data_IF_498951926540
#
_entry.id   IF_498951926540
#
_cell.length_a   1.000
_cell.length_b   1.000
_cell.length_c   1.000
_cell.angle_alpha   90.00
_cell.angle_beta   90.00
_cell.angle_gamma   90.00
#
_symmetry.space_group_name_H-M   'P 1'
#
loop_
_entity.id
_entity.type
_entity.pdbx_description
1 polymer ?
#
# COMPACT_ATOMS: atom_id res chain seq x y z
N UNK A 1 115.55 4.58 -9.15
CA UNK A 1 113.15 4.78 -8.66
C UNK A 1 112.80 4.29 -10.09
N UNK A 2 112.16 3.61 -10.33
CA UNK A 2 111.62 2.84 -11.11
C UNK A 2 110.10 3.43 -11.35
N UNK A 3 109.78 3.45 -12.04
CA UNK A 3 108.09 4.28 -12.13
C UNK A 3 107.89 3.55 -13.75
N UNK A 4 107.06 1.86 -13.80
CA UNK A 4 106.50 1.44 -14.91
C UNK A 4 105.68 2.13 -15.47
N UNK A 5 105.53 2.50 -17.08
CA UNK A 5 104.62 2.13 -17.63
C UNK A 5 103.56 1.16 -17.52
N UNK A 6 102.04 1.74 -17.42
CA UNK A 6 100.60 1.07 -17.98
C UNK A 6 99.87 1.36 -18.66
N UNK A 7 99.70 0.75 -20.04
CA UNK A 7 99.21 1.19 -21.17
C UNK A 7 97.86 0.17 -21.21
N UNK A 8 96.20 1.00 -21.11
CA UNK A 8 95.42 0.07 -21.02
C UNK A 8 94.99 -0.62 -22.24
N UNK A 9 94.28 -1.54 -22.67
CA UNK A 9 94.47 -2.40 -24.04
C UNK A 9 92.61 -2.06 -24.00
N UNK A 10 92.80 -1.92 -25.73
CA UNK A 10 91.56 -1.93 -26.08
C UNK A 10 90.67 -3.15 -26.48
N UNK A 11 89.56 -3.01 -25.51
CA UNK A 11 88.97 -4.39 -25.92
C UNK A 11 87.66 -4.08 -26.90
N UNK A 12 87.65 -5.08 -28.21
CA UNK A 12 86.66 -4.98 -29.25
C UNK A 12 85.76 -6.14 -28.38
N UNK A 13 84.63 -5.66 -28.04
CA UNK A 13 83.16 -6.52 -27.50
C UNK A 13 82.56 -6.01 -28.59
N UNK A 14 82.22 -6.80 -29.65
CA UNK A 14 81.04 -7.40 -29.82
C UNK A 14 79.59 -7.10 -30.57
N UNK A 15 80.17 -6.44 -31.74
CA UNK A 15 78.68 -6.32 -32.60
C UNK A 15 78.09 -7.59 -33.03
N UNK A 16 77.22 -7.65 -32.09
CA UNK A 16 76.23 -9.18 -32.47
C UNK A 16 74.98 -9.27 -31.34
N UNK A 17 74.10 -8.26 -31.48
CA UNK A 17 72.78 -8.43 -30.24
C UNK A 17 71.84 -7.28 -30.97
N UNK A 18 72.30 -7.00 -32.07
CA UNK A 18 70.95 -6.30 -32.63
C UNK A 18 69.72 -7.42 -33.27
N UNK A 19 68.92 -8.33 -32.56
CA UNK A 19 68.42 -9.12 -33.57
C UNK A 19 67.21 -9.80 -32.93
N UNK A 20 66.51 -9.57 -31.55
CA UNK A 20 65.95 -10.16 -30.43
C UNK A 20 65.24 -9.55 -29.63
N UNK A 21 65.40 -7.82 -30.05
CA UNK A 21 64.05 -7.17 -29.14
C UNK A 21 63.78 -6.04 -30.13
N UNK A 22 62.98 -7.43 -31.39
CA UNK A 22 61.82 -7.02 -32.30
C UNK A 22 60.90 -7.96 -32.74
N UNK A 23 60.76 -9.06 -31.35
CA UNK A 23 59.96 -9.87 -31.25
C UNK A 23 59.40 -10.40 -30.22
N UNK A 24 59.11 -9.43 -29.40
CA UNK A 24 58.48 -9.53 -28.02
C UNK A 24 57.28 -8.36 -27.75
N UNK A 25 57.12 -7.60 -29.13
CA UNK A 25 56.61 -6.75 -29.23
C UNK A 25 55.27 -6.39 -30.21
N UNK A 26 54.84 -8.06 -30.50
CA UNK A 26 53.69 -8.48 -31.95
C UNK A 26 52.76 -9.63 -30.74
N UNK A 27 53.17 -9.50 -29.25
CA UNK A 27 52.14 -10.59 -28.89
C UNK A 27 51.72 -10.00 -27.51
N UNK A 28 51.64 -8.59 -27.11
CA UNK A 28 50.57 -8.01 -26.46
C UNK A 28 49.42 -7.45 -27.62
N UNK A 29 49.12 -8.58 -28.59
CA UNK A 29 47.75 -7.74 -29.17
C UNK A 29 46.97 -7.55 -27.78
N UNK A 30 47.11 -5.73 -27.90
CA UNK A 30 46.00 -5.06 -27.33
C UNK A 30 44.68 -5.72 -28.16
N UNK A 31 44.28 -7.13 -27.54
CA UNK A 31 42.69 -6.99 -27.80
C UNK A 31 42.41 -6.02 -27.25
N UNK A 32 41.97 -4.92 -27.38
CA UNK A 32 40.97 -3.96 -26.84
C UNK A 32 39.33 -4.52 -27.14
N UNK A 33 39.32 -6.08 -26.67
CA UNK A 33 38.37 -6.46 -26.51
C UNK A 33 37.37 -6.21 -25.41
N UNK A 34 37.08 -4.09 -25.08
CA UNK A 34 36.47 -3.32 -24.28
C UNK A 34 34.97 -3.74 -24.94
N UNK A 35 34.78 -5.02 -24.66
CA UNK A 35 33.01 -5.19 -24.37
C UNK A 35 32.72 -4.24 -22.97
N UNK A 36 31.91 -3.49 -23.48
CA UNK A 36 31.15 -2.64 -22.77
C UNK A 36 30.47 -3.20 -22.08
N UNK A 37 31.11 -3.62 -20.48
CA UNK A 37 30.09 -3.93 -19.84
C UNK A 37 28.53 -2.68 -19.72
N UNK A 38 27.68 -3.58 -19.33
CA UNK A 38 26.31 -2.98 -19.12
C UNK A 38 25.37 -3.64 -18.55
N UNK A 39 25.12 -3.27 -16.95
CA UNK A 39 24.25 -3.58 -15.90
C UNK A 39 23.52 -2.54 -15.64
N UNK A 40 21.81 -3.33 -15.80
CA UNK A 40 20.74 -2.57 -15.47
C UNK A 40 20.04 -3.27 -14.29
N UNK A 41 19.46 -2.28 -13.74
CA UNK A 41 18.28 -3.44 -12.56
C UNK A 41 17.43 -3.66 -13.75
N UNK A 42 17.39 -5.27 -13.48
CA UNK A 42 16.08 -5.98 -13.87
C UNK A 42 15.04 -6.74 -12.92
N UNK A 43 15.29 -6.80 -12.19
CA UNK A 43 13.63 -6.76 -10.73
C UNK A 43 14.02 -6.17 -9.58
N UNK A 44 13.00 -5.62 -8.79
CA UNK A 44 13.17 -4.83 -7.90
C UNK A 44 12.04 -5.75 -6.73
N UNK A 45 12.26 -6.16 -5.71
CA UNK A 45 11.50 -6.63 -4.55
C UNK A 45 11.13 -5.23 -3.61
N UNK A 46 9.75 -5.02 -3.08
CA UNK A 46 9.15 -4.21 -1.82
C UNK A 46 9.27 -4.84 -0.81
N UNK A 47 8.40 -5.95 -1.18
CA UNK A 47 8.02 -6.64 -0.21
C UNK A 47 8.62 -8.28 -0.11
N UNK A 48 9.54 -8.24 0.66
CA UNK A 48 10.43 -9.21 0.39
C UNK A 48 10.67 -10.08 1.80
N UNK A 49 10.50 -9.54 3.14
CA UNK A 49 10.45 -9.99 4.44
C UNK A 49 8.74 -10.15 4.41
N UNK A 50 8.72 -11.85 4.46
CA UNK A 50 6.79 -11.96 4.37
C UNK A 50 6.39 -12.07 6.01
N UNK A 51 7.76 -11.82 7.21
CA UNK A 51 7.00 -12.18 8.32
C UNK A 51 7.21 -10.56 9.06
N UNK A 52 7.50 -9.60 8.53
CA UNK A 52 7.56 -8.53 9.12
C UNK A 52 7.51 -6.93 8.36
N UNK A 53 6.95 -6.07 8.24
CA UNK A 53 6.79 -4.65 7.58
C UNK A 53 7.76 -3.62 8.17
N UNK A 54 8.61 -4.02 8.86
CA UNK A 54 8.96 -2.91 9.68
C UNK A 54 10.41 -2.02 8.87
N UNK A 55 10.96 -2.69 8.08
CA UNK A 55 11.75 -2.53 7.06
C UNK A 55 11.79 -2.71 5.17
N UNK A 56 9.94 -3.08 5.50
CA UNK A 56 10.04 -3.22 4.01
C UNK A 56 8.70 -3.28 3.51
N UNK A 57 7.74 -3.10 2.27
CA UNK A 57 6.62 -2.79 1.68
C UNK A 57 5.76 -3.98 2.72
N UNK A 58 4.27 -3.70 2.88
CA UNK A 58 3.23 -4.39 3.05
C UNK A 58 2.75 -5.36 1.97
N UNK A 59 2.62 -6.69 2.15
CA UNK A 59 2.02 -7.54 1.35
C UNK A 59 0.63 -6.94 1.10
N UNK A 60 -0.09 -6.48 -0.35
CA UNK A 60 -1.14 -6.21 -0.99
C UNK A 60 -1.73 -7.30 -2.08
N UNK A 61 -2.75 -7.36 -2.31
CA UNK A 61 -3.14 -7.48 -3.30
C UNK A 61 -3.57 -7.15 -4.61
N UNK A 62 -3.74 -8.12 -5.91
CA UNK A 62 -3.79 -7.31 -7.33
C UNK A 62 -5.00 -6.94 -6.74
N UNK A 63 -6.21 -6.54 -7.82
CA UNK A 63 -7.24 -5.75 -8.29
C UNK A 63 -8.19 -7.09 -8.51
N UNK A 64 -7.78 -7.93 -8.74
CA UNK A 64 -8.44 -9.19 -8.90
C UNK A 64 -8.68 -9.80 -7.24
N UNK A 65 -8.19 -9.61 -6.49
CA UNK A 65 -7.89 -10.27 -5.18
C UNK A 65 -6.68 -11.19 -5.16
N UNK A 66 -6.20 -11.22 -6.19
CA UNK A 66 -5.09 -12.05 -6.29
C UNK A 66 -3.52 -11.55 -5.76
N UNK A 67 -2.96 -12.53 -5.10
CA UNK A 67 -1.54 -11.78 -4.98
C UNK A 67 -0.83 -10.83 -5.67
N UNK A 68 -0.72 -10.19 -5.36
CA UNK A 68 0.10 -9.24 -6.31
C UNK A 68 1.96 -10.09 -6.30
N UNK A 69 2.32 -9.55 -7.55
CA UNK A 69 3.32 -10.36 -8.14
C UNK A 69 4.08 -9.92 -7.66
N UNK A 70 5.27 -10.59 -6.80
CA UNK A 70 7.03 -10.43 -6.18
C UNK A 70 7.86 -10.97 -7.35
N UNK A 71 8.60 -9.93 -8.06
CA UNK A 71 8.85 -9.27 -7.90
C UNK A 71 7.80 -7.89 -8.24
N UNK A 72 7.97 -6.85 -7.53
CA UNK A 72 6.57 -5.73 -8.08
C UNK A 72 7.76 -5.23 -9.33
N UNK A 73 8.54 -4.83 -9.42
CA UNK A 73 9.51 -4.20 -10.44
C UNK A 73 9.71 -5.49 -10.99
N UNK A 74 9.65 -5.51 -12.45
CA UNK A 74 10.73 -5.94 -13.40
C UNK A 74 10.83 -6.31 -15.11
N UNK A 75 11.80 -5.86 -15.46
CA UNK A 75 12.08 -5.65 -16.94
C UNK A 75 12.18 -6.66 -17.72
N UNK A 76 10.99 -6.97 -18.65
CA UNK A 76 10.33 -8.20 -19.05
C UNK A 76 10.46 -8.00 -20.68
N UNK A 77 11.04 -8.81 -21.41
CA UNK A 77 10.98 -8.57 -22.55
C UNK A 77 10.97 -7.44 -23.26
N UNK A 78 11.58 -6.21 -22.75
CA UNK A 78 11.83 -5.24 -23.05
C UNK A 78 10.87 -4.44 -22.54
N UNK A 79 9.95 -4.96 -21.87
CA UNK A 79 9.54 -3.72 -21.00
C UNK A 79 9.35 -3.72 -19.44
N UNK A 80 9.10 -2.70 -18.49
CA UNK A 80 8.86 -2.81 -17.31
C UNK A 80 7.50 -3.09 -17.54
N UNK A 81 7.30 -4.04 -16.04
CA UNK A 81 6.30 -4.30 -15.07
C UNK A 81 6.67 -3.95 -14.02
N UNK A 82 5.38 -2.87 -13.61
CA UNK A 82 5.68 -1.89 -12.45
C UNK A 82 3.98 -2.22 -11.44
N UNK A 83 3.97 -3.50 -10.58
CA UNK A 83 3.29 -2.99 -9.63
C UNK A 83 3.12 -2.21 -8.65
N UNK A 84 2.24 -1.82 -7.36
CA UNK A 84 2.11 -0.83 -6.95
C UNK A 84 2.44 -1.47 -5.48
N UNK A 85 3.04 -1.17 -4.57
CA UNK A 85 3.58 -1.59 -2.99
C UNK A 85 3.07 -0.42 -2.08
N UNK A 86 3.09 -0.59 -0.71
CA UNK A 86 2.28 0.11 0.21
C UNK A 86 3.40 0.39 1.71
N UNK A 87 3.46 1.08 2.13
CA UNK A 87 4.17 1.61 3.36
C UNK A 87 3.53 1.96 4.24
N UNK A 88 3.67 2.53 5.13
CA UNK A 88 3.10 2.70 6.70
C UNK A 88 3.89 4.03 6.89
N UNK A 89 3.05 5.24 7.41
CA UNK A 89 3.38 6.30 6.94
C UNK A 89 4.76 6.69 8.15
N UNK A 90 5.17 7.13 8.32
CA UNK A 90 6.67 8.34 8.64
C UNK A 90 7.45 7.00 8.93
N UNK A 91 7.09 5.64 8.17
CA UNK A 91 8.16 4.83 8.35
C UNK A 91 9.67 5.14 8.01
N UNK A 92 10.51 4.97 8.15
CA UNK A 92 12.32 4.84 8.62
C UNK A 92 12.69 3.78 8.17
N UNK A 93 14.48 3.70 7.58
CA UNK A 93 14.94 2.38 7.81
C UNK A 93 14.74 1.43 6.75
N UNK A 94 13.98 1.89 5.62
CA UNK A 94 13.40 0.59 4.70
C UNK A 94 14.32 0.27 3.89
N UNK A 95 13.89 -0.78 3.20
CA UNK A 95 15.07 -1.80 2.33
C UNK A 95 14.14 -2.23 1.31
N UNK A 96 15.48 -2.78 0.12
CA UNK A 96 14.37 -3.82 -0.83
C UNK A 96 15.62 -4.23 -1.10
N UNK A 97 15.15 -5.95 -2.09
CA UNK A 97 15.83 -6.19 -2.70
C UNK A 97 16.01 -5.93 -4.34
N UNK A 98 17.39 -6.10 -4.89
CA UNK A 98 17.26 -5.99 -6.06
C UNK A 98 17.93 -7.11 -6.88
N UNK A 99 18.18 -7.30 -8.06
CA UNK A 99 18.44 -7.85 -8.78
C UNK A 99 18.96 -7.62 -10.22
N UNK A 100 20.30 -7.16 -10.51
CA UNK A 100 20.93 -6.73 -11.72
C UNK A 100 21.27 -7.65 -12.41
N UNK A 101 20.17 -6.84 -13.88
CA UNK A 101 21.25 -7.62 -15.23
C UNK A 101 22.54 -7.14 -15.37
N UNK A 102 23.25 -8.48 -16.72
CA UNK A 102 24.47 -7.69 -16.96
C UNK A 102 25.20 -8.71 -18.33
N UNK A 103 25.72 -7.91 -19.07
CA UNK A 103 26.62 -8.46 -20.27
C UNK A 103 27.76 -9.01 -19.61
N UNK A 104 27.92 -9.03 -17.95
CA UNK A 104 29.24 -9.65 -17.40
C UNK A 104 28.78 -11.02 -16.51
N UNK A 105 29.80 -12.15 -16.48
CA UNK A 105 28.54 -13.46 -15.37
C UNK A 105 29.26 -12.83 -13.93
N UNK A 106 30.28 -12.45 -13.74
CA UNK A 106 30.75 -11.51 -12.70
C UNK A 106 31.48 -10.32 -12.54
N UNK A 107 31.18 -10.03 -11.33
CA UNK A 107 31.80 -8.55 -11.08
C UNK A 107 31.76 -7.83 -9.39
N UNK A 108 32.29 -7.07 -9.24
CA UNK A 108 31.53 -6.04 -8.21
C UNK A 108 31.04 -4.95 -9.03
N UNK A 109 30.67 -4.24 -7.78
CA UNK A 109 29.44 -3.06 -7.92
C UNK A 109 29.48 -2.43 -6.88
N UNK A 110 29.34 -0.80 -7.10
CA UNK A 110 29.19 0.01 -6.76
C UNK A 110 27.89 0.92 -6.63
N UNK A 111 26.97 1.26 -6.37
CA UNK A 111 25.72 1.17 -6.44
C UNK A 111 25.24 2.53 -6.08
N UNK A 112 24.67 3.52 -6.72
CA UNK A 112 24.28 4.88 -6.33
C UNK A 112 22.64 4.91 -7.08
N UNK A 113 21.34 5.05 -5.93
CA UNK A 113 20.26 5.33 -6.37
C UNK A 113 19.63 6.45 -6.00
N UNK A 114 19.22 7.62 -6.78
CA UNK A 114 18.82 8.64 -6.57
C UNK A 114 17.21 9.49 -6.95
N UNK A 115 16.53 9.44 -5.69
CA UNK A 115 15.46 10.36 -6.48
C UNK A 115 15.21 11.47 -7.26
N UNK A 116 14.77 11.47 -8.78
CA UNK A 116 15.18 12.48 -9.27
C UNK A 116 13.77 13.30 -9.64
N UNK A 117 12.43 12.65 -9.14
CA UNK A 117 11.48 12.93 -9.45
C UNK A 117 10.34 12.37 -8.63
N UNK A 118 9.20 13.22 -7.68
CA UNK A 118 8.48 12.81 -7.15
C UNK A 118 8.42 12.94 -5.95
N UNK A 119 7.94 11.47 -5.06
CA UNK A 119 7.51 11.85 -3.69
C UNK A 119 8.54 10.63 -3.28
N UNK A 120 9.65 10.30 -3.51
CA UNK A 120 10.36 8.56 -3.67
C UNK A 120 10.64 8.30 -1.80
N UNK A 121 10.89 6.85 -2.05
CA UNK A 121 11.35 6.53 -0.82
C UNK A 121 12.60 5.99 -0.25
N UNK A 122 13.50 7.18 -0.82
CA UNK A 122 15.01 7.15 -0.31
C UNK A 122 15.62 7.20 -1.45
N UNK A 123 17.25 7.43 -1.10
CA UNK A 123 18.36 6.88 -1.85
C UNK A 123 19.33 5.99 -1.08
N UNK A 124 20.53 5.77 -1.89
CA UNK A 124 21.66 5.05 -1.71
C UNK A 124 22.88 5.41 -2.14
N UNK A 125 24.09 5.73 -1.75
CA UNK A 125 24.89 6.05 -1.78
C UNK A 125 26.07 4.64 -1.77
N UNK A 126 26.77 4.69 -2.66
CA UNK A 126 28.13 4.19 -2.52
C UNK A 126 27.96 3.01 -2.21
N UNK A 127 26.91 2.40 -2.24
CA UNK A 127 26.53 0.63 -1.41
C UNK A 127 27.26 -0.27 -2.47
N UNK A 128 28.85 -0.99 -2.09
CA UNK A 128 29.29 -1.90 -2.64
C UNK A 128 28.96 -3.28 -2.86
N UNK A 129 29.34 -3.67 -3.33
CA UNK A 129 29.18 -5.44 -3.42
C UNK A 129 29.88 -6.44 -3.87
N UNK A 130 30.94 -6.87 -3.35
CA UNK A 130 31.31 -7.90 -4.06
C UNK A 130 30.92 -9.27 -5.14
N UNK A 131 31.71 -9.78 -5.78
CA UNK A 131 31.70 -10.88 -6.65
C UNK A 131 30.36 -11.02 -6.71
N UNK A 132 29.19 -10.11 -7.27
CA UNK A 132 27.92 -10.11 -7.69
C UNK A 132 28.36 -10.93 -8.83
N UNK A 133 26.77 -11.60 -9.17
CA UNK A 133 26.07 -12.63 -10.24
C UNK A 133 24.85 -12.53 -10.64
N UNK A 134 24.39 -12.75 -12.04
CA UNK A 134 23.11 -12.09 -12.23
C UNK A 134 22.33 -12.85 -11.31
N UNK A 135 22.10 -14.12 -11.30
CA UNK A 135 21.68 -14.68 -10.22
C UNK A 135 21.10 -14.00 -8.76
N UNK A 136 22.08 -13.47 -7.90
CA UNK A 136 22.17 -12.66 -6.78
C UNK A 136 21.37 -11.71 -6.32
N UNK A 137 20.63 -11.93 -4.90
CA UNK A 137 19.83 -10.71 -4.65
C UNK A 137 20.70 -9.72 -4.14
N UNK A 138 20.11 -8.10 -3.85
CA UNK A 138 21.34 -7.38 -3.23
C UNK A 138 20.15 -6.80 -2.25
N UNK A 139 20.11 -6.91 -1.08
CA UNK A 139 19.30 -6.03 -0.48
C UNK A 139 20.17 -4.41 -0.36
N UNK A 140 19.34 -3.61 -0.36
CA UNK A 140 20.01 -1.83 -0.01
C UNK A 140 18.97 -1.19 0.97
N UNK A 141 19.48 -0.75 1.72
CA UNK A 141 18.69 -0.04 2.95
C UNK A 141 19.07 1.55 2.04
N UNK A 142 18.02 2.56 2.26
CA UNK A 142 17.26 3.28 1.25
C UNK A 142 16.95 4.61 2.53
N UNK A 143 17.99 5.54 2.50
CA UNK A 143 18.14 6.69 3.40
C UNK A 143 17.03 7.47 2.84
N UNK A 144 15.81 8.27 4.33
CA UNK A 144 15.01 8.88 3.87
C UNK A 144 13.38 8.23 4.80
N UNK A 145 12.48 8.97 4.56
CA UNK A 145 11.21 8.89 5.22
C UNK A 145 10.35 8.71 4.24
N UNK A 146 8.75 7.45 4.58
CA UNK A 146 7.82 7.54 4.02
C UNK A 146 7.17 9.20 4.42
N UNK A 147 6.35 9.73 3.24
CA UNK A 147 5.52 10.94 4.30
C UNK A 147 4.58 10.55 5.17
N UNK A 148 4.54 11.27 6.31
CA UNK A 148 3.97 11.19 7.67
C UNK A 148 1.87 11.49 7.00
N UNK A 149 1.82 10.92 6.23
CA UNK A 149 0.10 11.29 5.53
C UNK A 149 -0.18 10.20 4.88
N UNK A 150 -1.43 9.87 4.94
CA UNK A 150 -2.15 8.64 3.54
C UNK A 150 -1.82 9.33 2.61
N UNK A 151 -1.92 8.40 1.54
CA UNK A 151 -2.42 8.62 0.00
C UNK A 151 -1.27 7.84 -1.45
N UNK A 152 -1.54 8.03 -2.73
CA UNK A 152 -0.96 7.51 -3.51
C UNK A 152 -0.16 8.61 -3.72
N UNK A 153 1.64 8.00 -4.39
CA UNK A 153 3.07 8.40 -4.01
C UNK A 153 3.41 8.24 -5.58
N UNK A 154 3.83 9.15 -6.47
CA UNK A 154 4.73 8.43 -7.67
C UNK A 154 6.17 9.07 -7.19
N UNK A 155 7.29 8.27 -7.67
CA UNK A 155 8.86 8.44 -7.89
C UNK A 155 9.34 7.89 -9.18
N UNK A 156 10.18 8.81 -9.60
CA UNK A 156 11.06 8.06 -10.80
C UNK A 156 12.66 8.03 -9.75
N UNK A 157 13.42 6.79 -9.68
CA UNK A 157 14.66 6.62 -9.42
C UNK A 157 15.53 6.37 -10.80
N UNK A 158 16.68 7.41 -10.39
CA UNK A 158 18.03 7.57 -11.25
C UNK A 158 19.36 6.05 -10.44
N UNK A 159 19.25 5.11 -11.16
CA UNK A 159 20.36 4.30 -10.73
C UNK A 159 21.60 4.71 -11.89
N UNK A 160 22.77 4.53 -10.66
CA UNK A 160 24.24 4.93 -10.95
C UNK A 160 25.13 4.08 -10.38
N UNK A 161 24.83 2.82 -11.49
CA UNK A 161 26.05 1.42 -11.30
C UNK A 161 27.30 1.42 -11.68
N UNK A 162 28.44 1.38 -10.96
CA UNK A 162 29.66 1.06 -11.62
C UNK A 162 30.42 -0.13 -11.32
N UNK A 163 30.28 -1.07 -12.05
CA UNK A 163 30.68 -2.62 -12.23
C UNK A 163 32.03 -3.04 -12.33
N UNK A 164 32.77 -3.30 -12.11
CA UNK A 164 33.87 -4.03 -12.42
C UNK A 164 34.03 -5.33 -12.30
N UNK A 165 34.47 -6.11 -13.54
CA UNK A 165 34.62 -7.82 -14.20
C UNK A 165 35.91 -8.07 -12.66
N UNK A 166 35.73 -9.37 -12.13
CA UNK A 166 36.15 -10.07 -11.27
C UNK A 166 37.66 -10.05 -12.27
N UNK A 167 37.47 -10.68 -13.00
CA UNK A 167 38.84 -11.31 -13.81
C UNK A 167 39.42 -10.46 -15.09
N UNK A 168 38.97 -8.78 -14.99
CA UNK A 168 39.59 -8.16 -15.86
C UNK A 168 40.37 -6.82 -15.18
N UNK A 169 41.69 -6.44 -16.36
CA UNK A 169 42.47 -5.96 -15.63
C UNK A 169 42.36 -3.96 -16.60
N UNK A 170 40.72 -3.97 -15.18
CA UNK A 170 40.38 -2.55 -15.17
C UNK A 170 39.19 -1.71 -16.49
N UNK A 171 38.75 -2.71 -16.88
CA UNK A 171 37.35 -1.90 -17.41
C UNK A 171 36.53 -1.75 -16.74
N UNK A 172 36.21 -0.58 -16.00
CA UNK A 172 35.16 -0.36 -15.37
C UNK A 172 33.92 0.34 -16.54
N UNK A 173 32.55 0.18 -15.99
CA UNK A 173 31.33 0.59 -16.64
C UNK A 173 30.65 1.38 -15.91
N UNK A 174 29.79 2.45 -16.56
CA UNK A 174 28.95 3.00 -15.42
C UNK A 174 27.69 2.78 -16.72
N UNK A 175 26.52 2.55 -16.24
CA UNK A 175 25.36 2.83 -16.55
C UNK A 175 24.63 3.52 -15.71
N UNK A 176 23.72 3.99 -16.41
CA UNK A 176 22.72 5.01 -16.27
C UNK A 176 21.07 4.64 -16.13
N UNK A 177 20.39 4.22 -15.42
CA UNK A 177 18.97 3.69 -16.08
C UNK A 177 18.08 4.13 -14.99
N UNK A 178 16.65 4.44 -15.28
CA UNK A 178 15.47 5.53 -14.69
C UNK A 178 14.46 4.41 -14.86
N UNK A 179 14.03 4.11 -13.28
CA UNK A 179 12.93 3.49 -13.26
C UNK A 179 11.52 4.28 -12.10
N UNK A 180 10.46 3.98 -12.71
CA UNK A 180 9.60 4.68 -11.97
C UNK A 180 8.78 3.54 -10.90
N UNK A 181 8.14 4.03 -9.89
CA UNK A 181 7.09 3.51 -9.37
C UNK A 181 6.23 4.21 -8.37
N UNK A 182 4.91 3.57 -8.20
CA UNK A 182 3.70 3.88 -7.71
C UNK A 182 3.52 3.30 -6.33
N UNK A 183 3.43 3.93 -4.82
CA UNK A 183 2.98 3.41 -3.69
C UNK A 183 1.86 3.75 -2.94
N UNK A 184 1.39 3.19 -2.15
CA UNK A 184 0.54 3.68 -1.04
C UNK A 184 1.63 3.89 0.14
N UNK A 185 0.81 4.96 0.68
CA UNK A 185 1.26 5.54 2.42
C UNK A 185 0.08 5.08 3.18
N UNK A 186 -0.19 4.18 3.97
CA UNK A 186 -0.94 3.92 5.32
C UNK A 186 -0.96 4.82 6.40
N UNK A 187 -2.05 4.61 7.16
CA UNK A 187 -2.36 5.28 8.45
C UNK A 187 -1.41 4.18 9.21
N UNK A 188 -1.69 3.13 9.10
CA UNK A 188 -1.22 2.08 10.52
C UNK A 188 -0.74 0.90 9.13
N UNK A 189 -0.42 -0.33 9.87
CA UNK A 189 -0.48 -1.89 8.76
C UNK A 189 -2.07 -2.19 9.05
N UNK A 190 -2.43 -2.51 7.54
CA UNK A 190 -4.13 -2.76 7.79
C UNK A 190 -4.45 -3.82 8.72
N UNK A 191 -5.64 -3.77 9.07
CA UNK A 191 -6.87 -4.53 10.29
C UNK A 191 -7.48 -5.44 9.14
N UNK A 192 -8.09 -6.72 10.02
CA UNK A 192 -9.45 -7.54 9.28
C UNK A 192 -10.54 -6.57 8.97
N UNK A 193 -11.27 -6.83 8.01
CA UNK A 193 -11.06 -8.00 7.31
C UNK A 193 -9.83 -7.78 6.43
N UNK A 194 -9.38 -6.56 5.90
CA UNK A 194 -8.06 -6.45 4.94
C UNK A 194 -6.75 -6.81 5.41
N UNK A 195 -6.75 -7.18 5.94
CA UNK A 195 -5.31 -7.53 6.92
C UNK A 195 -3.99 -7.49 5.40
N UNK A 196 -4.58 -8.21 4.27
CA UNK A 196 -3.93 -8.45 3.48
C UNK A 196 -5.10 -7.49 1.66
N UNK A 197 -4.29 -5.68 1.78
CA UNK A 197 -5.22 -5.13 1.22
C UNK A 197 -5.41 -4.98 0.02
N UNK A 198 -6.56 -5.17 -0.60
CA UNK A 198 -6.47 -5.06 -2.29
C UNK A 198 -6.41 -4.05 -2.77
N UNK A 199 -5.75 -3.54 -4.48
CA UNK A 199 -5.08 -2.57 -4.53
C UNK A 199 -6.21 -1.71 -4.77
N UNK A 200 -6.90 -1.86 -5.65
CA UNK A 200 -8.48 -1.45 -5.96
C UNK A 200 -9.34 -0.42 -4.77
N UNK A 201 -9.26 -1.53 -4.38
CA UNK A 201 -9.61 -0.96 -2.62
C UNK A 201 -8.66 0.24 -1.76
N UNK A 202 -7.42 -0.22 -1.82
CA UNK A 202 -6.14 1.24 -1.75
C UNK A 202 -6.14 2.37 -2.67
N UNK A 203 -6.56 2.37 -3.64
CA UNK A 203 -6.67 3.41 -4.90
C UNK A 203 -8.14 4.34 -4.37
N UNK A 204 -8.91 3.38 -4.05
CA UNK A 204 -10.34 4.39 -3.54
C UNK A 204 -9.66 5.62 -1.97
N UNK A 205 -9.53 4.39 -1.77
CA UNK A 205 -9.22 4.69 0.32
C UNK A 205 -7.85 5.98 0.28
N UNK A 206 -6.88 5.59 -0.30
CA UNK A 206 -6.13 6.34 -0.53
C UNK A 206 -5.92 7.96 -0.75
N UNK A 207 -7.10 7.52 -1.84
CA UNK A 207 -7.54 9.15 -2.97
C UNK A 207 -8.01 9.80 -2.13
N UNK A 208 -9.49 9.41 -1.61
CA UNK A 208 -10.31 9.77 -0.61
C UNK A 208 -9.80 10.10 0.56
N UNK A 209 -9.03 9.98 1.11
CA UNK A 209 -8.57 10.28 2.83
C UNK A 209 -7.12 10.40 2.26
N UNK A 210 -6.68 11.03 1.33
CA UNK A 210 -5.17 12.07 0.80
C UNK A 210 -5.03 13.27 2.09
N UNK A 211 -3.83 12.81 2.54
CA UNK A 211 -3.46 14.16 3.18
C UNK A 211 -3.91 13.89 4.24
N UNK A 212 -4.51 12.53 5.04
CA UNK A 212 -5.14 12.32 6.72
C UNK A 212 -3.79 11.91 7.52
N UNK A 213 -3.73 12.18 8.48
CA UNK A 213 -2.84 11.82 9.20
C UNK A 213 -3.05 11.43 10.35
N UNK A 214 -4.75 11.65 11.16
CA UNK A 214 -5.14 10.48 12.24
C UNK A 214 -6.65 9.26 11.70
N UNK A 215 -6.74 8.75 12.66
CA UNK A 215 -8.20 7.44 12.07
C UNK A 215 -9.41 8.37 11.89
N UNK A 216 -9.84 8.95 12.81
CA UNK A 216 -10.80 10.21 12.59
C UNK A 216 -11.18 11.12 11.05
N UNK A 217 -9.67 11.31 11.13
CA UNK A 217 -9.73 12.48 9.64
C UNK A 217 -9.52 11.48 8.36
N UNK A 218 -9.59 10.37 8.59
CA UNK A 218 -9.13 9.33 7.16
C UNK A 218 -10.98 9.04 7.08
N UNK A 219 -11.32 8.31 8.72
CA UNK A 219 -12.68 8.32 8.47
C UNK A 219 -13.57 9.27 7.95
N UNK A 220 -13.19 10.47 8.49
CA UNK A 220 -14.22 11.33 8.19
C UNK A 220 -13.94 12.29 6.65
N UNK A 221 -12.56 11.92 5.60
CA UNK A 221 -12.67 12.17 5.06
C UNK A 221 -12.97 11.20 3.56
N UNK A 222 -13.25 9.75 4.17
CA UNK A 222 -13.78 8.19 3.40
C UNK A 222 -15.25 9.11 3.34
N UNK A 223 -15.64 9.15 4.72
CA UNK A 223 -17.52 9.56 4.13
C UNK A 223 -17.82 10.82 3.06
N UNK A 224 -17.23 12.14 3.51
CA UNK A 224 -17.16 13.62 3.31
C UNK A 224 -16.63 13.62 1.56
N UNK A 225 -15.73 13.41 1.43
CA UNK A 225 -14.71 12.67 -0.51
C UNK A 225 -15.59 11.19 -0.75
N UNK A 226 -15.59 10.36 -0.29
CA UNK A 226 -16.13 9.23 -1.15
C UNK A 226 -17.40 8.98 -1.36
N UNK A 227 -18.15 8.87 0.07
CA UNK A 227 -19.75 8.20 -0.05
C UNK A 227 -20.70 9.22 -0.44
N UNK A 228 -20.34 11.07 0.08
CA UNK A 228 -20.96 11.76 0.05
C UNK A 228 -21.25 11.55 -1.53
N UNK A 229 -19.76 11.63 -2.53
CA UNK A 229 -19.49 12.39 -3.76
C UNK A 229 -19.71 11.35 -4.68
N UNK A 230 -19.45 9.66 -4.33
CA UNK A 230 -19.89 8.61 -5.73
C UNK A 230 -20.23 7.83 -5.02
N UNK A 231 -21.43 7.28 -4.46
CA UNK A 231 -22.52 6.14 -3.72
C UNK A 231 -23.96 7.15 -3.72
N UNK A 232 -24.47 5.98 -4.37
CA UNK A 232 -25.97 6.00 -4.05
C UNK A 232 -26.37 5.35 -2.88
N UNK A 233 -27.44 6.20 -1.74
CA UNK A 233 -28.09 4.99 -1.17
C UNK A 233 -29.11 4.47 -2.14
N UNK A 234 -29.61 3.03 -1.64
CA UNK A 234 -31.01 2.49 -2.80
C UNK A 234 -31.52 1.20 -1.82
N UNK A 235 -31.35 2.02 -0.41
CA UNK A 235 -31.87 1.31 0.49
C UNK A 235 -31.01 -0.60 1.05
N UNK A 236 -29.65 0.11 0.50
CA UNK A 236 -28.92 -0.97 0.59
C UNK A 236 -27.97 -0.64 2.07
N UNK A 237 -28.13 -0.02 2.76
CA UNK A 237 -26.83 0.82 4.03
C UNK A 237 -25.99 -0.37 4.31
N UNK A 238 -26.62 -1.44 4.46
CA UNK A 238 -25.24 -2.42 4.64
C UNK A 238 -24.08 -2.69 4.07
N UNK A 239 -24.72 -2.62 2.21
CA UNK A 239 -23.26 -2.64 1.51
C UNK A 239 -22.10 -0.86 1.75
N UNK A 240 -22.72 -0.21 1.87
CA UNK A 240 -22.46 0.98 1.97
C UNK A 240 -21.44 1.10 3.39
N UNK A 241 -21.97 0.48 4.82
CA UNK A 241 -21.53 -0.03 5.80
C UNK A 241 -20.33 -0.24 5.67
N UNK A 242 -20.34 -1.69 4.68
CA UNK A 242 -19.59 -2.68 4.34
C UNK A 242 -18.02 -2.19 3.58
N UNK A 243 -18.31 -1.36 3.10
CA UNK A 243 -17.73 -1.10 1.67
C UNK A 243 -16.45 0.17 2.45
N UNK A 244 -17.09 1.34 3.84
CA UNK A 244 -16.85 1.48 4.46
C UNK A 244 -15.69 0.72 5.13
N UNK A 245 -16.09 -0.04 5.87
CA UNK A 245 -14.92 -0.97 6.93
C UNK A 245 -14.16 -0.97 6.24
N UNK A 246 -14.27 -2.02 5.05
CA UNK A 246 -12.96 -2.32 3.94
C UNK A 246 -12.13 -0.81 4.02
N UNK A 247 -12.59 0.40 3.43
CA UNK A 247 -12.17 1.47 3.21
C UNK A 247 -10.99 1.71 4.36
N UNK A 248 -11.55 1.61 5.54
CA UNK A 248 -10.87 2.24 6.68
C UNK A 248 -10.02 1.09 6.99
N UNK A 249 -10.27 -0.03 7.40
CA UNK A 249 -9.40 -1.42 7.77
C UNK A 249 -7.89 -1.70 6.65
N UNK A 250 -8.40 -1.00 5.26
CA UNK A 250 -7.18 -0.84 4.67
C UNK A 250 -5.91 -0.51 5.16
N UNK A 251 -6.79 0.94 5.49
CA UNK A 251 -5.51 1.89 6.35
C UNK A 251 -4.91 1.34 7.35
N UNK A 252 -5.49 0.45 8.14
CA UNK A 252 -5.08 0.28 9.24
C UNK A 252 -5.70 0.62 10.45
N UNK A 253 -7.21 0.82 10.29
CA UNK A 253 -8.15 1.18 11.18
C UNK A 253 -8.78 0.34 11.58
N UNK A 254 -9.01 -0.05 13.14
CA UNK A 254 -10.13 -1.10 13.42
C UNK A 254 -11.44 -0.91 13.58
N UNK A 255 -12.39 -1.63 12.40
CA UNK A 255 -13.37 -0.80 12.46
C UNK A 255 -14.80 -2.44 12.49
N UNK A 256 -15.82 -1.68 12.95
CA UNK A 256 -16.65 -2.84 13.26
C UNK A 256 -18.36 -2.86 12.89
N UNK A 257 -19.16 -3.84 12.02
CA UNK A 257 -20.39 -3.72 11.53
C UNK A 257 -21.34 -3.67 12.99
N UNK A 258 -21.78 -2.89 12.52
CA UNK A 258 -23.42 -2.94 13.79
C UNK A 258 -24.40 -2.73 12.98
N UNK A 259 -25.44 -3.91 12.91
CA UNK A 259 -26.61 -4.11 12.78
C UNK A 259 -27.67 -4.15 13.57
N UNK A 260 -28.75 -3.58 13.03
CA UNK A 260 -30.21 -3.28 13.95
C UNK A 260 -31.00 -4.18 13.16
N UNK A 261 -32.22 -4.74 13.71
CA UNK A 261 -33.10 -5.07 13.04
C UNK A 261 -34.27 -5.16 14.01
N UNK A 262 -35.53 -5.21 13.65
CA UNK A 262 -37.01 -5.14 14.22
C UNK A 262 -37.13 -6.63 13.91
N UNK A 263 -38.07 -7.13 15.22
CA UNK A 263 -38.57 -8.20 15.09
C UNK A 263 -39.71 -8.72 13.78
N UNK A 264 -39.40 -9.94 13.16
CA UNK A 264 -40.35 -10.04 12.25
C UNK A 264 -42.14 -10.04 12.30
N UNK A 265 -42.41 -9.02 11.63
CA UNK A 265 -43.63 -8.18 11.83
C UNK A 265 -44.50 -9.75 12.13
N UNK A 266 -44.82 -10.97 11.32
CA UNK A 266 -45.31 -11.53 11.10
C UNK A 266 -45.61 -12.22 12.54
N UNK A 267 -44.51 -12.14 13.17
CA UNK A 267 -44.00 -13.09 14.43
C UNK A 267 -44.07 -11.83 15.99
N UNK A 268 -44.07 -11.26 15.81
CA UNK A 268 -43.27 -9.70 16.64
C UNK A 268 -45.28 -10.11 17.61
N UNK A 269 -44.71 -10.31 18.90
CA UNK A 269 -45.52 -10.09 19.70
C UNK A 269 -45.62 -8.77 20.15
N UNK A 270 -46.99 -8.51 20.88
CA UNK A 270 -47.41 -7.44 21.54
C UNK A 270 -46.17 -6.79 22.38
N UNK A 271 -46.33 -5.27 21.57
CA UNK A 271 -44.74 -4.26 22.76
C UNK A 271 -43.39 -4.21 21.75
N UNK A 272 -43.10 -5.84 20.93
CA UNK A 272 -42.08 -5.75 20.10
C UNK A 272 -42.16 -4.75 18.94
N UNK A 273 -40.97 -3.92 18.70
CA UNK A 273 -41.05 -3.05 17.75
C UNK A 273 -40.84 -3.85 16.09
N UNK A 274 -41.33 -3.37 15.56
CA UNK A 274 -41.86 -3.63 13.50
C UNK A 274 -40.67 -2.84 12.58
N UNK A 275 -40.90 -1.66 12.97
CA UNK A 275 -40.09 -0.63 12.52
C UNK A 275 -39.05 0.99 13.33
N UNK A 276 -38.53 1.36 12.55
CA UNK A 276 -38.07 2.94 13.27
C UNK A 276 -38.21 3.33 11.92
N UNK A 277 -38.72 4.95 12.76
CA UNK A 277 -38.66 6.12 11.51
C UNK A 277 -37.30 7.17 11.92
N UNK A 278 -36.48 6.80 11.07
CA UNK A 278 -35.56 8.02 10.96
C UNK A 278 -36.04 9.43 11.57
N UNK A 279 -35.07 10.43 11.96
CA UNK A 279 -35.05 11.55 11.74
C UNK A 279 -34.79 12.22 10.05
N UNK A 280 -35.27 13.63 9.39
CA UNK A 280 -35.40 13.63 8.23
C UNK A 280 -33.68 14.00 8.12
N UNK A 281 -33.47 12.81 7.28
CA UNK A 281 -32.18 13.46 6.09
C UNK A 281 -31.92 13.22 5.25
N UNK A 282 -30.82 13.66 4.85
CA UNK A 282 -30.75 13.50 2.93
C UNK A 282 -29.76 12.21 3.44
N UNK A 283 -29.72 11.24 2.11
CA UNK A 283 -29.14 9.66 1.98
C UNK A 283 -27.86 10.34 1.33
N UNK A 284 -26.64 9.79 0.83
CA UNK A 284 -25.89 10.17 0.08
C UNK A 284 -26.55 9.77 -1.48
N UNK A 285 -26.25 10.76 -2.11
CA UNK A 285 -26.94 10.39 -3.74
C UNK A 285 -28.13 11.35 -3.98
N UNK A 286 -28.69 11.41 -5.08
CA UNK A 286 -29.46 11.87 -5.54
C UNK A 286 -31.21 11.43 -5.42
N UNK A 287 -31.43 10.41 -4.81
CA UNK A 287 -32.58 9.15 -4.95
C UNK A 287 -33.73 9.76 -4.24
N UNK A 288 -33.17 10.08 -3.07
CA UNK A 288 -34.74 9.83 -2.18
C UNK A 288 -34.94 11.44 -1.48
N UNK A 289 -33.90 12.35 -1.78
CA UNK A 289 -34.06 13.70 -0.78
C UNK A 289 -34.15 13.48 0.54
N UNK A 290 -34.59 15.17 0.91
CA UNK A 290 -34.58 15.04 2.57
C UNK A 290 -35.87 14.87 2.83
N UNK A 291 -35.60 13.95 3.73
CA UNK A 291 -37.19 13.08 4.41
C UNK A 291 -36.86 12.35 5.38
N UNK A 292 -37.61 11.60 6.24
CA UNK A 292 -37.71 10.39 6.97
C UNK A 292 -38.29 9.10 6.49
N UNK A 293 -37.46 8.05 6.58
CA UNK A 293 -37.47 6.75 6.54
C UNK A 293 -38.14 5.74 7.38
N UNK A 294 -39.14 5.00 7.17
CA UNK A 294 -39.10 4.07 8.20
C UNK A 294 -38.49 2.29 7.75
N UNK A 295 -37.72 2.11 8.51
CA UNK A 295 -36.25 1.32 8.04
C UNK A 295 -36.99 -0.18 9.11
N UNK A 296 -37.08 -1.16 8.76
CA UNK A 296 -36.81 -2.73 9.60
C UNK A 296 -35.47 -3.30 9.87
N UNK A 297 -34.77 -2.68 9.10
CA UNK A 297 -33.19 -2.67 9.78
C UNK A 297 -32.59 -1.89 9.51
N UNK A 298 -31.41 -1.79 10.04
CA UNK A 298 -30.15 -0.72 9.47
C UNK A 298 -28.68 -1.39 10.00
N UNK A 299 -28.18 -1.15 9.06
CA UNK A 299 -26.22 -1.08 9.29
C UNK A 299 -25.48 0.02 9.28
N UNK A 300 -24.57 0.30 10.00
CA UNK A 300 -23.56 0.81 10.04
C UNK A 300 -22.06 0.58 10.44
N UNK A 301 -21.27 1.79 10.61
CA UNK A 301 -20.40 1.12 11.10
C UNK A 301 -19.68 1.90 12.36
N UNK A 302 -18.56 0.85 12.79
CA UNK A 302 -18.11 1.62 14.12
C UNK A 302 -16.54 1.78 13.91
N UNK A 303 -16.03 3.00 13.78
CA UNK A 303 -14.39 3.16 13.56
C UNK A 303 -13.94 4.50 14.59
N UNK A 304 -12.53 4.42 14.72
CA UNK A 304 -11.91 5.50 15.37
C UNK A 304 -12.28 6.12 16.72
N UNK A 305 -13.39 5.42 17.12
CA UNK A 305 -14.72 6.06 18.44
C UNK A 305 -15.42 6.49 18.00
N UNK A 306 -16.19 6.42 17.00
CA UNK A 306 -17.30 6.76 16.25
C UNK A 306 -18.30 5.71 15.32
N UNK A 307 -19.55 6.51 15.66
CA UNK A 307 -20.34 5.83 14.76
C UNK A 307 -20.52 6.15 13.63
N UNK A 308 -20.30 5.34 12.90
CA UNK A 308 -19.98 6.24 11.16
C UNK A 308 -21.37 5.98 10.23
N UNK A 309 -22.29 6.40 9.97
CA UNK A 309 -23.04 5.80 8.59
C UNK A 309 -23.19 6.68 7.51
N UNK A 310 -22.49 5.89 7.06
CA UNK A 310 -22.09 6.21 4.90
C UNK A 310 -23.24 6.44 4.30
N UNK A 311 -24.80 5.41 4.69
CA UNK A 311 -25.47 6.23 4.23
C UNK A 311 -25.97 7.77 4.36
N UNK A 312 -25.62 8.27 5.45
CA UNK A 312 -26.25 9.62 5.67
C UNK A 312 -25.05 10.21 5.76
N UNK A 313 -23.97 9.92 5.16
CA UNK A 313 -22.86 10.77 5.63
C UNK A 313 -22.44 12.08 6.77
N UNK A 314 -22.49 10.37 7.67
CA UNK A 314 -22.72 11.36 9.12
C UNK A 314 -21.93 10.17 9.79
N UNK A 315 -20.90 11.13 11.05
CA UNK A 315 -20.46 10.50 12.27
C UNK A 315 -20.27 11.06 13.78
N UNK A 316 -20.96 10.50 14.55
CA UNK A 316 -21.49 10.61 15.97
C UNK A 316 -20.40 9.99 16.96
N UNK A 317 -20.20 10.70 18.08
CA UNK A 317 -19.72 10.21 19.09
C UNK A 317 -20.35 9.16 19.67
N UNK A 318 -19.49 8.47 20.96
CA UNK A 318 -20.08 7.68 21.67
C UNK A 318 -20.21 6.20 21.25
N UNK A 319 -21.38 5.59 22.36
CA UNK A 319 -21.72 4.00 21.85
C UNK A 319 -23.36 4.38 21.23
N UNK A 320 -23.74 3.04 20.52
CA UNK A 320 -24.86 2.77 20.14
C UNK A 320 -25.82 3.61 20.35
N UNK A 321 -26.10 3.70 21.85
CA UNK A 321 -27.75 4.50 22.31
C UNK A 321 -27.59 6.21 21.79
N UNK A 322 -25.99 6.48 21.19
CA UNK A 322 -26.26 8.44 21.17
C UNK A 322 -26.03 8.18 19.66
N UNK A 323 -25.11 7.14 19.01
CA UNK A 323 -26.00 7.28 17.09
C UNK A 323 -27.52 7.03 17.48
N UNK A 324 -28.11 6.22 17.67
CA UNK A 324 -29.36 5.58 17.94
C UNK A 324 -30.21 7.17 17.86
N UNK A 325 -30.41 7.61 19.00
CA UNK A 325 -30.78 8.65 19.52
C UNK A 325 -30.37 9.98 18.62
N UNK A 326 -29.70 10.14 17.79
CA UNK A 326 -29.29 10.92 16.39
C UNK A 326 -29.91 10.21 14.91
N UNK A 327 -30.25 8.78 14.89
CA UNK A 327 -30.56 8.41 13.44
C UNK A 327 -32.24 8.66 13.96
N UNK A 328 -33.01 8.20 14.95
CA UNK A 328 -33.84 7.53 14.67
C UNK A 328 -35.22 8.39 15.96
N UNK A 329 -35.75 8.95 15.18
CA UNK A 329 -37.30 10.15 15.61
C UNK A 329 -38.60 8.91 16.15
N UNK A 330 -38.46 7.96 15.81
CA UNK A 330 -39.63 7.08 16.29
C UNK A 330 -39.79 6.08 15.99
N UNK A 331 -40.43 4.74 16.63
CA UNK A 331 -40.41 3.62 16.70
C UNK A 331 -42.00 2.78 16.53
N UNK A 332 -42.27 1.85 15.73
CA UNK A 332 -43.68 1.25 15.45
C UNK A 332 -43.87 0.26 16.33
N UNK A 333 -44.53 0.20 17.40
CA UNK A 333 -44.79 -1.16 18.57
C UNK A 333 -45.89 -1.73 17.56
N UNK A 334 -45.71 -3.03 17.96
CA UNK A 334 -47.32 -4.23 17.57
C UNK A 334 -48.39 -3.74 18.94
N UNK A 335 -49.66 -3.46 18.91
CA UNK A 335 -50.64 -3.22 19.98
C UNK A 335 -51.73 -4.76 19.75
N UNK A 336 -52.24 -4.83 21.08
CA UNK A 336 -52.96 -5.91 20.93
C UNK A 336 -54.18 -5.91 20.00
N UNK A 337 -55.13 -5.19 19.24
CA UNK A 337 -55.80 -4.87 19.04
C UNK A 337 -55.62 -3.87 17.68
N UNK A 338 -56.45 -3.64 16.45
CA UNK A 338 -56.56 -2.30 15.80
C UNK A 338 -56.60 -0.95 16.41
N UNK A 339 -55.81 -0.51 15.68
CA UNK A 339 -54.75 -0.14 14.67
C UNK A 339 -53.47 -1.51 15.24
N UNK A 340 -53.34 -2.51 14.89
CA UNK A 340 -52.00 -3.55 15.17
C UNK A 340 -50.65 -2.65 15.44
N UNK A 341 -50.50 -1.79 14.87
CA UNK A 341 -49.64 -0.60 15.04
C UNK A 341 -49.64 0.72 15.49
N UNK A 342 -48.40 1.01 15.93
CA UNK A 342 -48.47 2.83 16.43
C UNK A 342 -47.13 2.52 16.90
N UNK A 343 -47.07 4.19 16.14
CA UNK A 343 -45.61 4.96 15.94
C UNK A 343 -45.59 5.70 17.50
N UNK A 344 -44.65 5.03 18.19
CA UNK A 344 -44.06 5.72 19.67
C UNK A 344 -42.78 6.67 19.44
N UNK A 345 -42.54 8.08 20.21
CA UNK A 345 -41.01 8.62 20.04
C UNK A 345 -40.28 7.79 20.78
N UNK A 346 -38.63 7.97 19.85
CA UNK A 346 -37.93 7.65 20.81
C UNK A 346 -37.73 8.01 22.20
N UNK A 347 -36.99 7.00 22.57
CA UNK A 347 -36.95 7.38 24.18
C UNK A 347 -35.22 7.00 24.38
N UNK A 348 -34.62 8.32 24.71
CA UNK A 348 -32.88 8.60 25.12
C UNK A 348 -32.08 6.97 25.98
N UNK A 349 -31.37 6.62 24.82
CA UNK A 349 -30.92 5.25 25.90
C UNK A 349 -31.17 4.29 25.46
N UNK A 350 -32.56 4.03 24.98
CA UNK A 350 -33.18 2.69 24.43
C UNK A 350 -33.08 1.64 25.57
N UNK A 351 -33.42 2.00 27.12
CA UNK A 351 -33.65 1.07 27.96
C UNK A 351 -35.05 1.04 28.41
N UNK A 352 -36.09 1.11 28.13
CA UNK A 352 -37.60 1.46 27.97
C UNK A 352 -38.21 0.99 26.66
N UNK A 353 -39.31 0.53 27.04
CA UNK A 353 -40.24 0.89 25.29
C UNK A 353 -39.96 -0.48 24.44
N UNK A 354 -40.73 -0.07 23.16
CA UNK A 354 -40.34 -1.31 22.31
C UNK A 354 -39.06 -0.96 21.23
N UNK A 355 -38.31 -0.04 21.89
CA UNK A 355 -36.69 0.13 21.37
C UNK A 355 -35.57 -0.63 22.57
N UNK A 356 -36.31 -1.39 23.86
CA UNK A 356 -35.66 -2.03 24.78
C UNK A 356 -34.97 -3.16 24.24
N UNK A 357 -33.06 -3.77 24.49
CA UNK A 357 -32.65 -4.93 24.02
C UNK A 357 -33.78 -6.23 23.63
N UNK A 358 -34.63 -6.51 24.82
CA UNK A 358 -35.47 -7.64 24.41
C UNK A 358 -36.41 -7.39 23.48
N UNK A 359 -36.57 -6.29 22.80
CA UNK A 359 -37.84 -5.80 21.76
C UNK A 359 -37.08 -6.17 20.04
N UNK A 360 -35.60 -6.26 20.31
CA UNK A 360 -35.23 -6.11 18.58
C UNK A 360 -33.99 -7.07 18.82
N UNK A 361 -33.61 -7.02 17.69
CA UNK A 361 -32.28 -8.09 17.30
C UNK A 361 -31.04 -6.80 16.95
N UNK A 362 -30.08 -6.92 17.66
CA UNK A 362 -28.58 -6.44 17.49
C UNK A 362 -27.57 -7.23 17.31
N UNK A 363 -26.74 -6.64 16.21
CA UNK A 363 -25.41 -7.80 16.03
C UNK A 363 -24.34 -6.89 15.94
N UNK A 364 -23.39 -7.45 16.47
CA UNK A 364 -21.54 -6.97 16.50
C UNK A 364 -20.67 -7.57 15.88
N UNK A 365 -20.34 -6.87 14.80
CA UNK A 365 -19.79 -8.13 13.80
C UNK A 365 -18.30 -7.71 13.89
N UNK A 366 -17.12 -8.48 14.61
CA UNK A 366 -15.62 -8.16 14.53
C UNK A 366 -15.16 -8.62 13.32
N UNK A 367 -15.81 -9.55 12.17
CA UNK A 367 -14.84 -9.64 11.55
C UNK A 367 -15.92 -9.89 10.53
N UNK A 368 -15.05 -10.65 9.12
CA UNK A 368 -15.92 -11.43 7.75
C UNK A 368 -17.44 -12.52 8.34
N UNK A 369 -18.11 -11.78 8.42
CA UNK A 369 -19.63 -12.51 8.21
C UNK A 369 -20.05 -12.48 6.64
N UNK A 370 -20.67 -13.35 6.02
CA UNK A 370 -21.61 -13.17 5.02
C UNK A 370 -22.00 -11.99 4.68
N UNK A 371 -22.23 -10.81 5.68
CA UNK A 371 -22.63 -9.96 5.11
C UNK A 371 -21.55 -9.16 4.54
N UNK A 372 -20.07 -8.83 4.67
CA UNK A 372 -19.24 -8.59 3.70
C UNK A 372 -19.29 -9.17 2.38
N UNK A 373 -20.17 -8.98 2.00
CA UNK A 373 -20.05 -8.95 0.13
C UNK A 373 -19.30 -8.61 -0.22
N UNK A 374 -18.92 -9.32 -1.62
CA UNK A 374 -17.99 -8.57 -2.70
C UNK A 374 -18.17 -6.95 -2.60
N UNK A 375 -17.00 -6.44 -3.02
CA UNK A 375 -16.72 -5.00 -3.10
C UNK A 375 -16.91 -4.75 -3.90
N UNK A 376 -17.83 -4.12 -4.24
CA UNK A 376 -18.27 -3.26 -5.90
C UNK A 376 -18.30 -1.73 -5.98
N UNK A 377 -16.82 -1.53 -4.84
CA UNK A 377 -17.11 0.45 -4.82
C UNK A 377 -18.28 1.26 -5.34
N UNK A 378 -17.60 2.06 -5.55
CA UNK A 378 -18.63 3.70 -6.24
C UNK A 378 -19.49 3.18 -7.34
N UNK A 379 -18.80 2.27 -8.27
CA UNK A 379 -20.06 1.61 -9.65
C UNK A 379 -20.82 1.52 -9.06
N UNK A 380 -21.86 1.20 -8.54
CA UNK A 380 -22.84 0.63 -7.73
C UNK A 380 -24.41 1.45 -8.30
#
# INVERSE_FOLDING_TARGET
>A
MEVKEKRPVVSRIGIARIFTIFFVCCFFSLNSFGTNISVWPHEIKFNFDGSSYSNDAITIRNASGGTATVPEWAYNNGSPVTEKFAYIMGQSNRSIQVRFNSNCSSMHLIINLTVTSGTGIGTVCNYFVANYTALDWITLTLSGNIPGSVGTRNFTWQWSVYAIPNDAAYCSATSTNNTSHSYYTLLAAPQAPMAEPWCNVLDYACQWANGSTTENQVCTNILSNGFDQHYTWNYQCHMLASDFVRLVSTLGINAYLHRWASKNPYYASVGQMVQQMTIVFDPVGPTHGNKAIPWSWHQWAEAASYQRDPSANKSVAGNWGAYEDYVFAQYEKVLPQSPYYQWDNNQVGQSAGCEAPENRDYYSYPGETWILTSWLGPSR
#
